data_IF_631470427689
#
_entry.id   IF_631470427689
#
_cell.length_a   1.000
_cell.length_b   1.000
_cell.length_c   1.000
_cell.angle_alpha   90.00
_cell.angle_beta   90.00
_cell.angle_gamma   90.00
#
_symmetry.space_group_name_H-M   'P 1'
#
loop_
_entity.id
_entity.type
_entity.pdbx_description
1 polymer ?
#
# COMPACT_ATOMS: atom_id res chain seq x y z
N UNK A 1 59.48 26.48 27.12
CA UNK A 1 59.79 27.43 27.36
C UNK A 1 59.00 28.89 26.78
N UNK A 2 58.21 29.07 27.44
CA UNK A 2 58.74 30.18 28.52
C UNK A 2 58.62 31.16 28.03
N UNK A 3 58.55 32.70 28.19
CA UNK A 3 57.70 33.18 29.09
C UNK A 3 56.85 33.99 28.54
N UNK A 4 55.55 34.62 29.48
CA UNK A 4 55.28 34.50 30.63
C UNK A 4 54.98 36.21 31.00
N UNK A 5 53.96 37.08 31.40
CA UNK A 5 53.26 37.80 32.55
C UNK A 5 52.44 38.33 32.25
N UNK A 6 51.15 38.37 32.50
CA UNK A 6 50.70 39.32 33.70
C UNK A 6 50.23 40.16 33.43
N UNK A 7 49.06 41.19 33.45
CA UNK A 7 47.97 41.05 34.42
C UNK A 7 47.94 42.14 35.70
N UNK A 8 46.99 42.73 36.22
CA UNK A 8 45.03 42.55 36.07
C UNK A 8 44.75 43.89 36.27
N UNK A 9 43.67 44.48 36.45
CA UNK A 9 42.70 44.96 36.96
C UNK A 9 40.92 44.53 37.17
N UNK A 10 40.40 45.24 38.02
CA UNK A 10 38.97 44.89 38.29
C UNK A 10 38.07 45.78 38.67
N UNK A 11 37.22 46.48 38.44
CA UNK A 11 35.48 47.32 38.92
C UNK A 11 34.26 46.82 37.93
N UNK A 12 33.75 45.83 39.31
CA UNK A 12 32.87 46.20 40.15
C UNK A 12 31.83 47.16 39.77
N UNK A 13 30.33 46.84 39.78
CA UNK A 13 29.15 47.53 39.63
C UNK A 13 28.46 46.58 40.80
N UNK A 14 26.98 47.17 41.29
CA UNK A 14 26.62 46.90 42.58
C UNK A 14 25.51 45.74 42.34
N UNK A 15 25.14 45.63 43.63
CA UNK A 15 23.52 44.80 43.71
C UNK A 15 22.45 46.28 43.99
N UNK A 16 21.32 45.66 43.64
CA UNK A 16 20.50 44.57 44.03
C UNK A 16 19.29 44.76 44.88
N UNK A 17 18.19 44.65 44.14
CA UNK A 17 16.96 44.62 45.43
C UNK A 17 16.15 44.47 44.31
N UNK A 18 14.91 44.25 44.46
CA UNK A 18 14.32 43.41 45.29
C UNK A 18 12.33 42.90 44.82
N UNK A 19 12.38 41.21 44.96
CA UNK A 19 10.63 41.03 45.25
C UNK A 19 9.59 41.81 44.15
N UNK A 20 8.59 40.97 44.29
CA UNK A 20 8.37 39.58 44.61
C UNK A 20 6.93 38.96 43.97
N UNK A 21 6.84 38.07 44.32
CA UNK A 21 5.56 36.90 44.35
C UNK A 21 4.72 36.70 42.78
N UNK A 22 4.76 35.82 42.12
CA UNK A 22 3.48 34.88 41.75
C UNK A 22 3.73 33.38 42.30
N UNK A 23 3.38 32.77 42.81
CA UNK A 23 3.29 31.07 42.92
C UNK A 23 2.10 30.58 42.01
N UNK A 24 2.04 29.89 40.97
CA UNK A 24 0.83 29.05 40.35
C UNK A 24 1.46 28.45 39.48
N UNK A 25 1.87 26.95 40.30
CA UNK A 25 0.85 25.46 39.44
C UNK A 25 0.70 25.48 38.03
N UNK A 26 1.15 24.38 37.33
CA UNK A 26 1.42 23.67 36.22
C UNK A 26 1.92 23.08 35.32
N UNK A 27 2.06 21.58 35.62
CA UNK A 27 2.81 20.48 34.86
C UNK A 27 1.76 19.66 34.00
N UNK A 28 1.21 20.22 33.25
CA UNK A 28 0.42 19.49 32.30
C UNK A 28 0.95 18.99 31.01
N UNK A 29 1.17 17.65 31.26
CA UNK A 29 2.14 16.62 29.68
C UNK A 29 1.24 16.65 29.28
N UNK A 30 1.80 16.88 27.28
CA UNK A 30 1.24 16.63 26.31
C UNK A 30 0.22 15.11 26.36
N UNK A 31 -1.19 15.68 26.74
CA UNK A 31 -2.12 15.07 26.87
C UNK A 31 -2.71 13.99 25.58
N UNK A 32 -2.22 12.35 26.02
CA UNK A 32 -2.87 11.20 25.04
C UNK A 32 -3.66 11.97 23.97
N UNK A 33 -4.05 12.32 22.95
CA UNK A 33 -5.16 12.64 22.59
C UNK A 33 -5.16 11.61 21.74
N UNK A 34 -6.09 11.08 21.77
CA UNK A 34 -6.84 9.43 21.54
C UNK A 34 -7.18 9.78 19.93
N UNK A 35 -6.82 9.32 18.88
CA UNK A 35 -7.01 9.43 17.81
C UNK A 35 -8.54 9.66 17.11
N UNK A 36 -9.12 9.64 17.14
CA UNK A 36 -10.50 9.75 16.92
C UNK A 36 -10.24 8.40 15.34
N UNK A 37 -11.26 8.02 15.51
CA UNK A 37 -11.46 6.71 14.03
C UNK A 37 -11.52 7.39 13.27
N UNK A 38 -10.30 7.14 12.46
CA UNK A 38 -10.01 7.46 11.03
C UNK A 38 -11.34 7.20 10.00
N UNK A 39 -11.82 7.88 9.37
CA UNK A 39 -13.09 6.98 8.87
C UNK A 39 -13.11 6.39 7.68
N UNK A 40 -13.24 5.02 7.79
CA UNK A 40 -13.20 3.97 7.10
C UNK A 40 -13.74 4.87 5.72
N UNK A 41 -13.57 4.84 4.38
CA UNK A 41 -14.16 4.95 3.63
C UNK A 41 -15.43 4.43 3.07
N UNK A 42 -16.70 5.03 3.22
CA UNK A 42 -18.43 4.92 2.83
C UNK A 42 -18.54 3.45 2.33
N UNK A 43 -19.20 2.76 3.04
CA UNK A 43 -20.64 2.37 1.92
C UNK A 43 -20.41 0.62 2.00
N UNK A 44 -18.78 -0.01 2.44
CA UNK A 44 -19.73 -1.44 2.71
C UNK A 44 -20.88 -2.13 3.33
N UNK A 45 -21.58 -2.09 2.62
CA UNK A 45 -22.59 -3.32 2.88
C UNK A 45 -22.39 -4.39 3.44
N UNK A 46 -22.65 -5.26 4.53
CA UNK A 46 -22.21 -6.38 4.81
C UNK A 46 -22.52 -7.34 3.84
N UNK A 47 -21.05 -7.68 2.87
CA UNK A 47 -21.72 -8.61 2.12
C UNK A 47 -22.71 -9.69 2.73
N UNK A 48 -23.82 -10.01 2.03
CA UNK A 48 -24.50 -11.20 2.33
C UNK A 48 -23.57 -12.28 2.55
N UNK A 49 -23.64 -13.44 3.85
CA UNK A 49 -22.54 -14.40 4.09
C UNK A 49 -22.63 -15.44 2.67
N UNK A 50 -21.89 -15.85 1.90
CA UNK A 50 -21.66 -16.28 0.96
C UNK A 50 -22.22 -17.43 1.50
N UNK A 51 -23.15 -18.22 0.01
CA UNK A 51 -23.45 -20.10 0.13
C UNK A 51 -22.75 -20.54 -0.61
N UNK A 52 -23.00 -22.24 -0.71
CA UNK A 52 -21.88 -23.12 -0.85
C UNK A 52 -22.31 -22.68 -2.60
N UNK A 53 -22.80 -22.08 -3.41
CA UNK A 53 -23.04 -22.30 -4.81
C UNK A 53 -22.48 -20.79 -5.01
N UNK A 54 -22.54 -20.02 -3.77
CA UNK A 54 -21.35 -18.22 -4.42
C UNK A 54 -20.12 -18.26 -4.10
N UNK A 55 -19.72 -19.27 -3.54
CA UNK A 55 -18.29 -20.08 -3.57
C UNK A 55 -18.05 -21.01 -4.58
N UNK A 56 -19.03 -21.40 -4.94
CA UNK A 56 -18.75 -22.63 -6.38
C UNK A 56 -18.25 -21.88 -7.68
N UNK A 57 -19.50 -20.66 -7.79
CA UNK A 57 -19.45 -19.58 -8.92
C UNK A 57 -18.00 -19.01 -8.65
N UNK A 58 -17.71 -18.46 -7.79
CA UNK A 58 -16.16 -17.99 -7.81
C UNK A 58 -15.28 -18.99 -7.89
N UNK A 59 -15.06 -19.79 -7.42
CA UNK A 59 -14.15 -20.97 -7.83
C UNK A 59 -14.49 -21.20 -9.24
N UNK A 60 -14.96 -21.21 -9.95
CA UNK A 60 -14.92 -21.61 -11.51
C UNK A 60 -15.09 -20.36 -12.48
N UNK A 61 -15.37 -19.06 -11.74
CA UNK A 61 -14.96 -18.01 -12.76
C UNK A 61 -13.43 -17.66 -12.31
N UNK A 62 -12.91 -17.94 -11.04
CA UNK A 62 -11.86 -17.61 -10.72
C UNK A 62 -10.76 -18.59 -11.86
N UNK A 63 -10.73 -20.17 -12.34
CA UNK A 63 -10.59 -20.91 -13.25
C UNK A 63 -10.52 -20.63 -14.49
N UNK A 64 -12.19 -19.90 -15.09
CA UNK A 64 -12.48 -19.65 -16.27
C UNK A 64 -12.99 -18.13 -15.88
N UNK A 65 -12.46 -17.23 -15.97
CA UNK A 65 -13.26 -15.93 -16.14
C UNK A 65 -14.39 -15.77 -17.10
N UNK A 66 -13.79 -16.36 -18.72
CA UNK A 66 -14.89 -16.62 -19.93
C UNK A 66 -16.19 -17.76 -19.75
N UNK A 67 -16.03 -18.23 -19.09
CA UNK A 67 -17.55 -19.57 -18.43
C UNK A 67 -18.39 -18.63 -18.77
N UNK A 68 -19.31 -18.97 -19.97
CA UNK A 68 -20.78 -18.53 -20.13
C UNK A 68 -21.63 -19.04 -18.45
N UNK A 69 -22.57 -17.77 -18.35
CA UNK A 69 -23.89 -18.10 -17.36
C UNK A 69 -24.08 -19.36 -17.04
N UNK A 70 -24.56 -20.15 -18.48
CA UNK A 70 -25.65 -21.07 -18.78
C UNK A 70 -24.19 -22.51 -18.63
N UNK A 71 -23.03 -22.14 -18.36
CA UNK A 71 -21.92 -23.44 -18.03
C UNK A 71 -22.27 -23.36 -16.37
N UNK A 72 -21.35 -21.90 -16.06
CA UNK A 72 -21.86 -21.86 -14.11
C UNK A 72 -23.12 -22.16 -13.96
N UNK A 73 -23.95 -22.32 -14.86
CA UNK A 73 -25.59 -22.74 -14.02
C UNK A 73 -25.77 -24.33 -14.30
N UNK A 74 -24.84 -25.24 -15.22
CA UNK A 74 -25.28 -26.23 -15.55
C UNK A 74 -24.07 -26.99 -14.37
N UNK A 75 -23.06 -26.50 -14.55
CA UNK A 75 -21.79 -26.82 -13.17
C UNK A 75 -22.28 -26.41 -11.57
N UNK A 76 -23.14 -25.72 -11.62
CA UNK A 76 -23.40 -25.63 -9.91
C UNK A 76 -24.70 -25.67 -9.72
N UNK A 77 -25.18 -26.91 -11.06
CA UNK A 77 -26.63 -27.21 -10.48
C UNK A 77 -27.71 -26.41 -9.87
N UNK A 78 -28.24 -24.83 -10.28
CA UNK A 78 -28.94 -24.20 -10.40
C UNK A 78 -29.77 -23.95 -11.81
N UNK A 79 -30.96 -23.03 -11.90
CA UNK A 79 -31.30 -22.55 -12.86
C UNK A 79 -30.50 -21.03 -13.94
N UNK A 80 -30.09 -20.98 -14.74
CA UNK A 80 -29.60 -20.11 -15.53
C UNK A 80 -30.26 -18.85 -14.97
N UNK A 81 -31.04 -18.32 -14.24
CA UNK A 81 -31.77 -17.14 -13.99
C UNK A 81 -31.15 -17.11 -12.40
N UNK A 82 -31.47 -17.67 -11.56
CA UNK A 82 -30.37 -18.05 -10.29
C UNK A 82 -29.06 -17.81 -10.41
N UNK A 83 -27.81 -18.31 -11.78
CA UNK A 83 -26.78 -17.85 -11.63
C UNK A 83 -26.56 -16.97 -12.16
N UNK A 84 -27.27 -16.32 -13.03
CA UNK A 84 -27.14 -14.76 -13.34
C UNK A 84 -27.48 -13.64 -12.12
N UNK A 85 -28.70 -13.84 -11.78
CA UNK A 85 -28.98 -12.92 -10.02
C UNK A 85 -27.91 -12.91 -9.36
N UNK A 86 -26.93 -14.39 -9.23
CA UNK A 86 -26.13 -14.47 -8.02
C UNK A 86 -24.49 -13.86 -8.61
N UNK A 87 -24.16 -13.82 -10.26
CA UNK A 87 -23.14 -13.50 -10.64
C UNK A 87 -23.26 -12.32 -10.74
N UNK A 88 -24.48 -11.07 -10.85
CA UNK A 88 -24.60 -9.52 -10.91
C UNK A 88 -24.26 -9.65 -9.59
N UNK A 89 -24.97 -10.01 -8.24
CA UNK A 89 -24.91 -9.59 -6.95
C UNK A 89 -23.54 -9.68 -6.43
N UNK A 90 -22.71 -10.34 -7.37
CA UNK A 90 -21.49 -11.17 -6.57
C UNK A 90 -20.38 -9.84 -7.18
N UNK A 91 -20.87 -9.36 -8.44
CA UNK A 91 -20.09 -7.94 -9.00
C UNK A 91 -20.60 -6.66 -8.10
N UNK A 92 -21.87 -6.51 -7.77
CA UNK A 92 -22.62 -5.30 -7.04
C UNK A 92 -22.50 -5.21 -5.70
N UNK A 93 -21.86 -6.60 -4.79
CA UNK A 93 -21.38 -6.30 -3.48
C UNK A 93 -19.78 -6.33 -4.04
N UNK A 94 -19.02 -5.73 -5.05
CA UNK A 94 -17.81 -5.79 -4.85
C UNK A 94 -16.87 -7.36 -4.63
N UNK A 95 -17.70 -8.43 -4.17
CA UNK A 95 -17.05 -9.42 -4.18
C UNK A 95 -15.90 -10.03 -5.95
N UNK A 96 -16.59 -9.74 -6.68
CA UNK A 96 -16.02 -10.24 -8.18
C UNK A 96 -15.69 -8.42 -8.54
N UNK A 97 -14.46 -8.32 -8.06
CA UNK A 97 -13.84 -6.88 -8.56
C UNK A 97 -13.82 -6.94 -9.92
N UNK A 98 -13.68 -7.18 -10.89
CA UNK A 98 -13.51 -7.73 -12.37
C UNK A 98 -12.85 -8.78 -12.70
N UNK A 99 -13.00 -8.96 -14.24
CA UNK A 99 -12.07 -9.85 -15.17
C UNK A 99 -10.98 -9.45 -15.75
N UNK A 100 -10.31 -10.20 -15.33
CA UNK A 100 -8.97 -10.00 -16.26
C UNK A 100 -8.38 -11.22 -17.34
N UNK A 101 -7.54 -10.67 -18.44
CA UNK A 101 -6.54 -12.10 -18.67
C UNK A 101 -5.63 -12.45 -17.63
N UNK A 102 -4.96 -13.08 -17.30
CA UNK A 102 -3.76 -13.74 -16.78
C UNK A 102 -2.22 -13.35 -17.86
N UNK A 103 -1.57 -12.63 -17.93
CA UNK A 103 -0.64 -12.11 -19.00
C UNK A 103 1.03 -12.70 -18.60
N UNK A 104 1.20 -13.68 -19.18
CA UNK A 104 2.43 -14.24 -19.51
C UNK A 104 3.77 -12.68 -19.77
N UNK A 105 3.68 -11.96 -18.64
CA UNK A 105 4.60 -10.51 -18.66
C UNK A 105 6.17 -10.52 -19.79
N UNK A 106 6.74 -11.75 -19.31
CA UNK A 106 7.90 -11.95 -19.90
C UNK A 106 7.68 -11.66 -21.93
N UNK A 107 6.41 -12.71 -22.21
CA UNK A 107 5.88 -12.84 -23.78
C UNK A 107 5.37 -11.68 -24.06
N UNK A 108 5.04 -10.82 -23.19
CA UNK A 108 4.19 -9.44 -23.58
C UNK A 108 5.00 -8.54 -23.77
N UNK A 109 6.55 -8.49 -23.47
CA UNK A 109 7.64 -7.42 -23.73
C UNK A 109 8.38 -6.80 -22.15
N UNK A 110 7.59 -7.81 -21.62
CA UNK A 110 7.89 -6.86 -19.92
C UNK A 110 9.46 -8.21 -19.55
N UNK A 111 10.22 -7.98 -20.25
CA UNK A 111 11.64 -8.61 -19.82
C UNK A 111 12.65 -8.36 -17.94
N UNK A 112 11.72 -7.28 -17.58
CA UNK A 112 11.94 -7.28 -16.32
C UNK A 112 11.01 -7.13 -15.39
N UNK A 113 10.45 -8.04 -13.80
CA UNK A 113 9.96 -7.82 -13.13
C UNK A 113 10.49 -7.42 -11.81
N UNK A 114 10.14 -6.74 -10.96
CA UNK A 114 10.44 -6.61 -9.29
C UNK A 114 9.09 -6.18 -8.05
N UNK A 115 9.66 -6.56 -7.29
CA UNK A 115 8.71 -6.21 -5.99
C UNK A 115 9.66 -4.46 -5.77
N UNK A 116 9.26 -3.90 -5.34
CA UNK A 116 9.89 -3.02 -4.76
C UNK A 116 8.82 -2.33 -3.45
N UNK A 117 9.74 -2.51 -2.87
CA UNK A 117 9.45 -2.01 -1.03
C UNK A 117 9.56 -0.34 -0.73
N UNK A 118 8.69 -0.03 -0.04
CA UNK A 118 8.96 1.61 0.26
C UNK A 118 8.68 1.50 1.47
N UNK A 119 9.87 2.85 2.29
CA UNK A 119 9.01 3.61 3.67
C UNK A 119 8.21 4.93 2.77
N UNK A 120 7.28 5.47 3.74
CA UNK A 120 6.97 6.45 3.41
C UNK A 120 6.45 7.47 4.82
N UNK A 121 6.20 8.64 4.62
CA UNK A 121 6.08 9.49 5.36
C UNK A 121 4.75 9.09 6.10
N UNK A 122 4.89 8.91 7.63
CA UNK A 122 3.48 8.57 8.09
C UNK A 122 1.83 9.43 7.78
N UNK A 123 1.25 8.56 7.30
CA UNK A 123 -0.27 9.35 7.04
C UNK A 123 -0.39 9.41 5.71
N UNK A 124 0.86 9.31 4.79
CA UNK A 124 0.75 9.95 3.47
C UNK A 124 0.46 8.80 2.41
N UNK A 125 -0.24 7.23 2.78
CA UNK A 125 -0.71 6.18 1.88
C UNK A 125 -1.61 6.82 0.90
N UNK A 126 -2.77 7.75 1.26
CA UNK A 126 -3.57 8.09 0.24
C UNK A 126 -2.87 8.45 -0.82
N UNK A 127 -2.15 9.69 -0.89
CA UNK A 127 -1.14 10.47 -2.11
C UNK A 127 -0.50 9.27 -2.83
N UNK A 128 0.74 8.97 -2.28
CA UNK A 128 1.74 7.85 -2.62
C UNK A 128 0.52 6.86 -3.36
N UNK A 129 0.05 5.77 -2.44
CA UNK A 129 -0.67 5.25 -3.85
C UNK A 129 -1.64 5.77 -5.37
N UNK A 130 -1.97 6.84 -5.02
CA UNK A 130 -2.49 7.50 -6.05
C UNK A 130 -1.35 7.82 -7.19
N UNK A 131 -0.34 8.22 -6.71
CA UNK A 131 0.93 7.85 -7.73
C UNK A 131 1.73 7.18 -7.75
N UNK A 132 1.36 6.13 -7.56
CA UNK A 132 2.23 4.55 -7.92
C UNK A 132 1.33 3.97 -8.30
N UNK A 133 -0.20 4.41 -8.34
CA UNK A 133 -1.07 3.83 -8.96
C UNK A 133 -1.42 4.00 -10.55
N UNK A 134 -0.96 5.06 -10.91
CA UNK A 134 -0.53 5.93 -12.25
C UNK A 134 1.26 5.43 -13.03
N UNK A 135 1.71 4.49 -12.67
CA UNK A 135 2.87 4.26 -12.76
C UNK A 135 2.64 3.32 -13.52
N UNK A 136 3.50 2.76 -14.91
CA UNK A 136 3.44 2.23 -16.52
C UNK A 136 3.85 1.13 -15.58
N UNK A 137 3.52 -0.05 -15.54
CA UNK A 137 3.55 -1.88 -15.29
C UNK A 137 3.46 -2.17 -13.96
N UNK A 138 2.89 -0.64 -12.89
CA UNK A 138 2.36 -1.55 -12.12
C UNK A 138 1.22 -2.14 -11.73
N UNK A 139 1.28 -3.47 -11.10
CA UNK A 139 0.37 -4.36 -11.42
C UNK A 139 -0.34 -4.67 -9.54
N UNK A 140 0.37 -4.54 -9.24
CA UNK A 140 -0.01 -4.62 -7.39
C UNK A 140 0.30 -3.78 -6.60
N UNK A 141 -0.61 -3.27 -5.39
CA UNK A 141 -0.08 -2.17 -4.38
C UNK A 141 -0.74 -2.48 -3.72
N UNK A 142 0.19 -2.88 -2.04
CA UNK A 142 -0.45 -3.32 -0.91
C UNK A 142 -0.09 -2.31 -0.01
N UNK A 143 -0.59 -1.86 0.90
CA UNK A 143 -0.08 -1.16 2.18
C UNK A 143 0.29 -2.38 3.48
N UNK A 144 1.19 -2.46 3.88
CA UNK A 144 1.21 -3.50 4.89
C UNK A 144 2.36 -3.32 6.08
N UNK A 145 2.15 -4.29 7.19
CA UNK A 145 2.78 -3.97 8.23
C UNK A 145 3.89 -5.12 8.24
N UNK A 146 5.18 -4.03 8.85
CA UNK A 146 6.22 -4.66 8.39
C UNK A 146 7.67 -3.64 8.71
N UNK A 147 9.01 -3.79 8.05
CA UNK A 147 10.09 -2.80 8.40
C UNK A 147 9.69 -2.41 7.21
N UNK A 148 9.02 -2.42 5.98
CA UNK A 148 8.17 -1.11 5.31
C UNK A 148 7.03 -1.28 4.94
N UNK A 149 6.26 0.01 4.54
CA UNK A 149 4.58 0.39 4.44
C UNK A 149 4.02 -0.29 3.60
N UNK A 150 4.71 -0.23 2.31
CA UNK A 150 4.31 -0.52 0.87
C UNK A 150 4.94 -1.14 0.08
N UNK A 151 4.62 -2.26 -0.02
CA UNK A 151 4.54 -3.48 -1.21
C UNK A 151 4.23 -2.79 -2.64
N UNK A 152 4.56 -2.92 -4.09
CA UNK A 152 4.61 -2.92 -5.09
C UNK A 152 5.15 -3.69 -6.07
N UNK A 153 4.48 -4.02 -7.10
CA UNK A 153 4.81 -4.65 -8.18
C UNK A 153 4.46 -4.40 -9.02
N UNK A 154 5.87 -4.13 -10.26
CA UNK A 154 6.00 -3.58 -11.50
C UNK A 154 7.06 -4.94 -12.55
N UNK A 155 5.78 -4.67 -13.41
CA UNK A 155 6.18 -5.52 -14.71
C UNK A 155 7.10 -4.19 -16.06
N UNK A 156 8.28 -4.32 -16.39
CA UNK A 156 9.07 -3.11 -17.12
C UNK A 156 9.87 -4.21 -18.23
N UNK A 157 9.61 -3.38 -19.73
CA UNK A 157 10.42 -3.93 -20.83
C UNK A 157 11.63 -4.15 -20.67
N UNK A 158 13.09 -3.53 -19.98
CA UNK A 158 13.98 -4.15 -19.19
C UNK A 158 14.70 -3.35 -17.87
N UNK A 159 15.73 -3.80 -17.46
CA UNK A 159 16.41 -3.59 -16.39
C UNK A 159 16.75 -1.86 -16.51
N UNK A 160 16.45 -1.08 -17.50
CA UNK A 160 17.09 0.56 -17.79
C UNK A 160 15.44 1.06 -17.26
N UNK A 161 14.77 0.76 -17.89
CA UNK A 161 13.41 1.33 -17.52
C UNK A 161 12.94 1.07 -16.49
N UNK A 162 13.48 -0.10 -15.58
CA UNK A 162 13.02 -0.37 -13.77
C UNK A 162 13.78 0.38 -13.19
N UNK A 163 15.37 0.23 -13.90
CA UNK A 163 16.06 1.44 -12.92
C UNK A 163 15.80 3.21 -12.54
N UNK A 164 15.27 3.39 -14.16
CA UNK A 164 14.66 4.93 -14.65
C UNK A 164 13.11 5.23 -13.18
N UNK A 165 11.93 3.80 -13.69
CA UNK A 165 11.07 3.78 -12.61
C UNK A 165 11.44 4.52 -11.57
N UNK A 166 12.41 3.69 -10.88
CA UNK A 166 12.68 3.56 -9.43
C UNK A 166 13.26 4.89 -9.03
N UNK A 167 14.41 5.68 -9.33
CA UNK A 167 15.20 6.12 -9.02
C UNK A 167 14.43 7.54 -10.22
N UNK A 168 14.11 7.80 -10.92
CA UNK A 168 13.12 9.10 -11.77
C UNK A 168 11.71 9.05 -10.93
N UNK A 169 10.92 8.14 -11.00
CA UNK A 169 9.32 8.74 -10.41
C UNK A 169 9.29 8.41 -9.01
N UNK A 170 9.76 7.08 -8.78
CA UNK A 170 9.47 6.86 -7.38
C UNK A 170 10.20 7.50 -6.07
N UNK A 171 11.52 7.47 -6.65
CA UNK A 171 12.19 8.43 -5.32
C UNK A 171 11.96 9.81 -5.82
N UNK A 172 11.20 10.31 -6.66
CA UNK A 172 11.02 12.00 -7.13
C UNK A 172 9.41 12.15 -6.31
N UNK A 173 9.32 11.21 -5.64
CA UNK A 173 7.88 10.97 -4.61
C UNK A 173 8.05 11.77 -3.28
N UNK A 174 7.69 12.93 -2.75
CA UNK A 174 8.08 13.38 -1.63
C UNK A 174 8.09 12.67 -0.02
N UNK A 175 7.02 12.29 -0.24
CA UNK A 175 6.58 11.20 0.76
C UNK A 175 7.04 10.17 1.04
N UNK A 176 8.29 9.47 0.06
CA UNK A 176 8.52 8.18 -0.40
C UNK A 176 10.46 8.60 0.47
N UNK A 177 10.19 7.95 2.01
CA UNK A 177 11.54 8.26 2.89
C UNK A 177 12.76 6.99 1.80
N UNK A 178 12.85 5.76 1.83
CA UNK A 178 13.66 5.01 0.87
C UNK A 178 12.60 3.81 0.20
N UNK A 179 13.90 3.49 -0.72
CA UNK A 179 12.90 2.11 -1.67
C UNK A 179 13.78 0.85 -1.69
N UNK A 180 13.63 -0.45 -1.57
CA UNK A 180 14.64 -1.50 -1.92
C UNK A 180 13.57 -2.13 -3.09
N UNK A 181 14.27 -2.77 -3.76
CA UNK A 181 13.80 -3.12 -4.77
C UNK A 181 14.31 -5.06 -5.05
N UNK A 182 13.62 -5.82 -5.03
CA UNK A 182 13.87 -7.06 -5.28
C UNK A 182 13.73 -7.82 -6.77
N UNK A 183 14.44 -7.86 -7.81
CA UNK A 183 14.10 -8.26 -8.99
C UNK A 183 13.53 -9.79 -9.41
N UNK A 184 12.52 -10.15 -9.62
CA UNK A 184 12.01 -11.39 -10.25
C UNK A 184 12.72 -12.42 -10.79
N UNK A 185 13.37 -13.61 -10.82
CA UNK A 185 14.27 -13.92 -11.69
C UNK A 185 13.21 -15.14 -12.19
N UNK A 186 11.96 -15.89 -11.63
CA UNK A 186 11.21 -16.70 -11.83
C UNK A 186 9.89 -16.21 -11.18
N UNK A 187 8.66 -16.27 -11.96
CA UNK A 187 7.20 -16.45 -10.75
C UNK A 187 6.30 -17.14 -11.54
N UNK A 188 5.55 -17.74 -10.83
CA UNK A 188 4.58 -18.61 -11.01
C UNK A 188 3.03 -18.61 -10.87
N UNK A 189 2.25 -18.74 -11.59
CA UNK A 189 0.58 -18.18 -11.13
C UNK A 189 0.10 -19.82 -10.70
N UNK A 190 0.25 -19.83 -8.98
CA UNK A 190 -0.13 -21.14 -8.84
C UNK A 190 -1.68 -21.53 -8.85
N UNK A 191 -2.78 -20.18 -9.35
CA UNK A 191 -4.04 -20.66 -9.53
C UNK A 191 -4.36 -21.57 -11.06
N UNK A 192 -3.42 -22.16 -11.59
CA UNK A 192 -3.28 -22.75 -12.52
C UNK A 192 -3.73 -24.39 -12.59
N UNK A 193 -4.85 -24.88 -12.98
CA UNK A 193 -5.77 -25.73 -12.86
C UNK A 193 -4.13 -27.09 -13.65
N UNK A 194 -3.97 -28.20 -12.99
CA UNK A 194 -2.61 -29.07 -12.62
C UNK A 194 -3.17 -30.22 -14.39
N UNK A 195 -4.02 -29.81 -14.88
CA UNK A 195 -4.20 -30.53 -15.99
C UNK A 195 -4.66 -29.64 -17.45
N UNK A 196 -3.76 -28.52 -17.12
CA UNK A 196 -3.77 -28.44 -18.68
C UNK A 196 -2.45 -28.65 -19.29
#
# INVERSE_FOLDING_TARGET
MADEQMAVDRSAAPDGDGGDELRGTGSEGPGEALSAPVGTPTGAVPARPLDAIDRDILRLLQTDGRASVRSVAERVHVSRANAYARINRLIDDGVIRGFSARVNHERAGHGASAYITLKIVQNSWRTVREQLGALPGATHIALVSGDFDVLLLVHTPDNRTLRELVLTRIQAIPEVLSTRTLLVFEETDLNTDPHA
#
